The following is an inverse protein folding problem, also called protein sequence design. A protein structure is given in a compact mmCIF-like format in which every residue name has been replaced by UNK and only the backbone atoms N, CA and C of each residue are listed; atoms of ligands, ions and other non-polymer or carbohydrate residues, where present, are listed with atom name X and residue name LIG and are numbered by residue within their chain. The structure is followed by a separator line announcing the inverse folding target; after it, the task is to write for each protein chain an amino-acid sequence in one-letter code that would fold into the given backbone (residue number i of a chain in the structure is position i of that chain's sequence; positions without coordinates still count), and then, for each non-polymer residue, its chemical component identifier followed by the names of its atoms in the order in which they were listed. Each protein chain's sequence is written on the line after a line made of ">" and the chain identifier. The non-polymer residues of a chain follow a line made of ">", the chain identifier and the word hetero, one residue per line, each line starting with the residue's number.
data_IF_095372046899
#
_entry.id   IF_095372046899
#
_cell.length_a   1.000
_cell.length_b   1.000
_cell.length_c   1.000
_cell.angle_alpha   90.00
_cell.angle_beta   90.00
_cell.angle_gamma   90.00
#
_symmetry.space_group_name_H-M   'P 1'
#
loop_
_entity.id
_entity.type
_entity.pdbx_description
1 polymer ?
#
# COMPACT_ATOMS: atom_id res chain seq x y z
N UNK A 1 8.73 -14.60 7.46
CA UNK A 1 7.90 -14.66 7.22
C UNK A 1 7.22 -13.83 5.76
N UNK A 2 7.60 -13.90 4.61
CA UNK A 2 7.03 -13.32 3.62
C UNK A 2 5.22 -12.90 3.42
N UNK A 3 5.15 -11.78 2.59
CA UNK A 3 3.67 -11.97 2.64
C UNK A 3 3.12 -12.64 2.22
N UNK A 4 1.39 -12.54 2.18
CA UNK A 4 0.97 -13.87 1.25
C UNK A 4 1.13 -13.19 0.09
N UNK A 5 0.34 -13.52 -0.86
CA UNK A 5 0.79 -13.46 -2.25
C UNK A 5 0.21 -12.05 -2.88
N UNK A 6 -1.01 -12.36 -1.93
CA UNK A 6 -2.38 -11.24 -2.30
C UNK A 6 -1.80 -9.75 -1.90
N UNK A 7 -1.15 -10.01 -0.66
CA UNK A 7 -0.57 -8.66 0.13
C UNK A 7 0.19 -8.25 -0.52
N UNK A 8 1.03 -8.91 -1.38
CA UNK A 8 2.63 -8.86 -2.12
C UNK A 8 2.08 -8.01 -3.09
N UNK A 9 0.94 -8.13 -3.91
CA UNK A 9 1.30 -8.25 -5.82
C UNK A 9 0.61 -6.61 -5.41
N UNK A 10 -0.48 -6.28 -4.16
CA UNK A 10 -0.38 -5.15 -3.55
C UNK A 10 0.86 -3.88 -2.99
N UNK A 11 1.16 -4.48 -2.55
CA UNK A 11 2.89 -3.63 -1.99
C UNK A 11 3.70 -3.90 -2.88
N UNK A 12 3.39 -4.75 -4.32
CA UNK A 12 4.41 -4.00 -5.43
C UNK A 12 3.93 -3.33 -5.97
N UNK A 13 2.80 -3.19 -6.26
CA UNK A 13 2.16 -1.95 -6.94
C UNK A 13 2.62 -0.95 -6.77
N UNK A 14 2.51 -0.81 -5.23
CA UNK A 14 2.68 0.74 -4.65
C UNK A 14 3.74 1.03 -5.07
N UNK A 15 4.95 0.36 -4.54
CA UNK A 15 6.00 0.65 -4.85
C UNK A 15 6.28 0.98 -6.48
N UNK A 16 6.06 0.16 -7.00
CA UNK A 16 6.06 0.15 -8.82
C UNK A 16 5.53 1.61 -8.96
N UNK A 17 4.60 2.29 -8.35
CA UNK A 17 3.87 3.43 -8.77
C UNK A 17 3.97 4.24 -7.51
N UNK A 18 5.14 4.36 -7.04
CA UNK A 18 6.10 5.09 -5.79
C UNK A 18 6.08 6.58 -6.26
N UNK A 19 5.48 7.72 -5.80
CA UNK A 19 5.27 9.05 -6.21
C UNK A 19 4.40 9.63 -7.08
N UNK A 20 3.06 8.08 -7.56
CA UNK A 20 2.53 8.68 -8.38
C UNK A 20 1.44 8.91 -7.05
N UNK A 21 0.02 9.28 -8.11
CA UNK A 21 -1.43 9.47 -7.30
C UNK A 21 -2.29 8.72 -7.49
N UNK A 22 -1.97 7.29 -6.65
CA UNK A 22 -2.72 6.02 -6.83
C UNK A 22 -3.84 5.85 -5.56
N UNK A 23 -5.14 5.32 -5.37
CA UNK A 23 -5.81 4.66 -4.57
C UNK A 23 -6.19 3.90 -4.56
N UNK A 24 -6.82 3.26 -3.44
CA UNK A 24 -7.05 2.16 -3.83
C UNK A 24 -7.81 1.38 -4.34
N UNK A 25 -8.70 1.83 -5.16
CA UNK A 25 -9.70 1.76 -5.85
C UNK A 25 -8.87 1.46 -7.64
N UNK A 26 -7.62 2.50 -7.68
CA UNK A 26 -6.53 2.15 -8.65
C UNK A 26 -5.82 0.70 -8.62
N UNK A 27 -5.92 0.81 -7.33
CA UNK A 27 -4.88 -0.87 -7.17
C UNK A 27 -5.68 -1.83 -7.54
N UNK A 28 -7.20 -1.72 -6.82
CA UNK A 28 -8.23 -2.71 -6.90
C UNK A 28 -8.34 -3.30 -8.83
N UNK A 29 -8.52 -2.13 -8.91
CA UNK A 29 -9.22 -2.34 -10.63
C UNK A 29 -7.79 -2.81 -11.16
N UNK A 30 -6.62 -2.46 -10.96
CA UNK A 30 -5.21 -3.41 -11.62
C UNK A 30 -4.73 -4.45 -11.37
N UNK A 31 -5.25 -4.89 -10.42
CA UNK A 31 -4.84 -6.34 -9.87
C UNK A 31 -6.13 -7.52 -9.83
N UNK A 32 -7.27 -6.53 -10.38
CA UNK A 32 -8.41 -7.38 -10.20
C UNK A 32 -8.98 -8.14 -8.88
N UNK A 33 -8.57 -7.48 -7.95
CA UNK A 33 -9.08 -8.00 -6.45
C UNK A 33 -10.21 -6.66 -6.07
N UNK A 34 -10.73 -7.13 -4.76
CA UNK A 34 -11.86 -6.39 -4.12
C UNK A 34 -10.98 -5.19 -3.87
N UNK A 35 -11.70 -4.28 -3.41
CA UNK A 35 -11.57 -2.73 -3.27
C UNK A 35 -11.03 -2.50 -1.28
N UNK A 36 -11.88 -3.82 -0.51
CA UNK A 36 -12.02 -3.76 0.96
C UNK A 36 -10.45 -4.67 1.02
N UNK A 37 -10.12 -5.49 0.04
CA UNK A 37 -8.79 -5.95 0.47
C UNK A 37 -7.82 -5.41 0.38
N UNK A 38 -7.88 -4.33 -0.71
CA UNK A 38 -6.62 -3.31 -0.68
C UNK A 38 -6.67 -2.68 0.27
N UNK A 39 -7.98 -2.06 1.33
CA UNK A 39 -8.05 -1.26 2.46
C UNK A 39 -7.25 -1.95 3.41
N UNK A 40 -7.57 -3.37 3.27
CA UNK A 40 -6.94 -4.01 4.87
C UNK A 40 -5.69 -3.99 4.25
N UNK A 41 -4.95 -4.25 3.39
CA UNK A 41 -3.50 -4.32 3.34
C UNK A 41 -3.36 -3.29 3.37
N UNK A 42 -3.50 -1.87 2.80
CA UNK A 42 -2.87 -0.68 3.22
C UNK A 42 -3.05 -0.11 4.33
N UNK A 43 -4.05 -0.38 4.99
CA UNK A 43 -3.80 0.05 6.59
C UNK A 43 -3.05 -0.93 7.45
N UNK A 44 -2.85 -2.12 7.20
CA UNK A 44 -1.85 -3.09 7.80
C UNK A 44 -0.27 -2.44 7.63
N UNK A 45 -0.29 -2.08 6.29
CA UNK A 45 1.24 -1.20 5.45
C UNK A 45 1.13 0.12 6.96
N UNK A 46 0.18 0.82 6.72
CA UNK A 46 -0.03 2.06 7.69
C UNK A 46 -0.25 1.46 8.88
N UNK A 47 0.06 0.59 9.46
CA UNK A 47 0.25 0.53 11.20
C UNK A 47 1.16 0.15 11.33
N UNK A 48 2.45 -0.14 10.28
CA UNK A 48 3.73 -0.59 10.35
C UNK A 48 4.69 0.62 9.88
N UNK A 49 4.03 1.43 9.50
CA UNK A 49 4.87 3.00 9.09
C UNK A 49 5.40 2.80 8.04
N UNK A 50 4.63 2.33 6.46
CA UNK A 50 5.25 1.85 5.58
C UNK A 50 4.67 2.74 4.60
N UNK A 51 3.98 3.49 4.95
CA UNK A 51 2.81 3.84 4.35
C UNK A 51 1.90 4.72 4.83
N UNK A 52 1.06 6.20 4.21
CA UNK A 52 0.66 6.87 4.71
C UNK A 52 -0.62 7.40 3.64
N UNK A 53 -2.09 7.89 3.74
CA UNK A 53 -2.88 7.97 3.22
C UNK A 53 -3.23 9.79 3.07
N UNK A 54 -2.81 10.46 2.13
CA UNK A 54 -3.03 11.80 2.00
C UNK A 54 -4.12 11.83 0.96
N UNK A 55 -5.24 12.82 1.78
CA UNK A 55 -6.08 13.07 1.42
C UNK A 55 -6.43 14.92 0.74
N UNK A 56 -6.63 14.84 -0.25
CA UNK A 56 -6.50 15.70 -1.37
C UNK A 56 -8.04 16.18 -1.54
N UNK A 57 -8.23 17.60 -1.73
CA UNK A 57 -9.51 18.07 -2.07
C UNK A 57 -9.69 18.13 -3.60
N UNK A 58 -10.46 17.57 -3.66
CA UNK A 58 -10.73 17.70 -5.34
C UNK A 58 -12.44 17.80 -6.11
N UNK A 59 -12.64 18.07 -7.10
CA UNK A 59 -13.97 18.61 -7.64
C UNK A 59 -15.08 17.33 -7.17
N UNK A 60 -15.68 17.81 -5.94
CA UNK A 60 -16.93 16.80 -6.02
C UNK A 60 -16.65 16.24 -4.57
N UNK A 61 -15.24 16.56 -3.67
CA UNK A 61 -14.88 15.41 -2.58
C UNK A 61 -13.61 15.54 -2.11
N UNK A 62 -13.14 14.79 -1.99
CA UNK A 62 -11.70 14.05 -1.66
C UNK A 62 -11.57 12.99 -2.03
N UNK A 63 -9.90 12.91 -2.27
CA UNK A 63 -9.95 11.49 -2.74
C UNK A 63 -8.55 11.24 -1.67
N UNK A 64 -8.01 10.07 -1.15
CA UNK A 64 -7.16 10.07 -0.22
C UNK A 64 -6.17 8.89 -1.27
N UNK A 65 -5.11 9.45 -1.56
CA UNK A 65 -3.76 9.25 -2.20
C UNK A 65 -2.80 7.94 -1.44
N UNK A 66 -2.77 7.27 -1.96
CA UNK A 66 -1.82 6.04 -1.11
C UNK A 66 0.39 6.36 -1.01
N UNK A 67 0.61 7.31 -0.13
CA UNK A 67 2.12 6.96 -0.24
C UNK A 67 2.95 6.54 0.52
N UNK A 68 3.90 5.90 0.02
CA UNK A 68 4.99 5.58 0.54
C UNK A 68 6.06 5.73 1.47
N UNK A 69 6.15 5.50 2.85
CA UNK A 69 7.11 6.49 3.35
C UNK A 69 8.35 6.14 3.51
N UNK A 70 9.30 7.05 3.89
CA UNK A 70 11.46 6.70 3.64
C UNK A 70 11.09 5.43 4.64
N UNK A 71 10.56 4.84 5.90
CA UNK A 71 10.46 3.43 6.00
C UNK A 71 9.81 2.48 5.01
N UNK A 72 8.88 2.48 4.27
CA UNK A 72 8.31 1.96 3.49
C UNK A 72 9.30 1.82 2.38
N UNK A 73 10.00 2.56 1.79
CA UNK A 73 10.43 2.22 0.71
C UNK A 73 11.86 1.91 1.19
N UNK A 74 11.90 1.78 1.90
CA UNK A 74 13.70 1.03 2.54
C UNK A 74 13.33 -0.13 3.48
N UNK A 75 11.94 -0.84 3.02
CA UNK A 75 11.46 -2.03 3.62
C UNK A 75 11.28 -3.06 2.54
N UNK A 76 12.17 -3.88 2.85
CA UNK A 76 12.62 -4.89 1.57
C UNK A 76 11.96 -6.61 1.94
N UNK A 77 10.06 -6.73 1.70
CA UNK A 77 9.54 -7.80 1.97
C UNK A 77 9.91 -9.28 1.56
N UNK A 78 11.04 -9.09 0.73
CA UNK A 78 11.63 -10.62 0.72
C UNK A 78 12.47 -10.91 1.46
N UNK A 79 13.15 -10.10 2.54
CA UNK A 79 14.01 -10.11 3.47
C UNK A 79 13.79 -11.27 4.83
N UNK A 80 14.23 -11.44 4.98
CA UNK A 80 13.63 -12.55 5.82
C UNK A 80 13.84 -11.82 7.06
N UNK A 81 12.58 -11.44 7.71
CA UNK A 81 12.63 -11.00 8.87
C UNK A 81 12.71 -11.73 10.23
N UNK A 82 13.54 -10.66 10.48
CA UNK A 82 14.01 -11.42 12.28
C UNK A 82 12.41 -11.72 12.91
N UNK A 83 13.07 -12.74 13.78
CA UNK A 83 11.76 -13.25 14.82
C UNK A 83 11.64 -12.29 15.95
N UNK A 84 11.16 -11.59 15.86
CA UNK A 84 11.49 -10.86 17.01
C UNK A 84 10.31 -11.63 18.27
N UNK A 85 9.70 -12.61 18.17
CA UNK A 85 8.59 -12.58 19.02
C UNK A 85 9.18 -13.51 20.13
#
# INVERSE_FOLDING_TARGET
>A
MAMKEGTRKIWDYIVAHDGEDITAQNIADALGVGVKSVNGSVTSFQKKGHTVREEVAVTGGKVKYIRLTDEGRAFDPDAEPVKED
#
